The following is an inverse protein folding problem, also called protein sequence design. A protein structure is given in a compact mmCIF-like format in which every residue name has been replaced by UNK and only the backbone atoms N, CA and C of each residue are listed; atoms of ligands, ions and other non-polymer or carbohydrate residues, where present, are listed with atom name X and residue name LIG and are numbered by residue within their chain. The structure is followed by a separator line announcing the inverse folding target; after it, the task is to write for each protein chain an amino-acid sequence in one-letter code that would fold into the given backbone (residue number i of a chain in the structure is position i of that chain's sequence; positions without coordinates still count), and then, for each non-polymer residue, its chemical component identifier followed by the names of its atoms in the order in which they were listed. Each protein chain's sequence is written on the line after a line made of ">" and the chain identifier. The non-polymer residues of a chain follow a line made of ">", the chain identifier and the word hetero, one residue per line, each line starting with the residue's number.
data_IF_880451833610
#
_entry.id   IF_880451833610
#
_cell.length_a   1.000
_cell.length_b   1.000
_cell.length_c   1.000
_cell.angle_alpha   90.00
_cell.angle_beta   90.00
_cell.angle_gamma   90.00
#
_symmetry.space_group_name_H-M   'P 1'
#
loop_
_entity.id
_entity.type
_entity.pdbx_description
1 polymer ?
#
# COMPACT_ATOMS: atom_id res chain seq x y z
N UNK A 1 9.86 5.30 -0.55
CA UNK A 1 9.63 5.59 0.62
C UNK A 1 11.12 6.00 1.33
N UNK A 2 11.10 7.46 2.13
CA UNK A 2 12.12 7.85 3.00
C UNK A 2 11.11 8.04 4.40
N UNK A 3 11.81 6.82 5.52
CA UNK A 3 11.43 7.04 6.71
C UNK A 3 9.77 6.75 6.46
N UNK A 4 9.49 5.68 5.72
CA UNK A 4 8.23 5.32 6.04
C UNK A 4 7.49 5.90 5.73
N UNK A 5 7.32 7.42 4.99
CA UNK A 5 6.66 7.96 4.35
C UNK A 5 6.93 7.67 2.96
N UNK A 6 6.01 8.00 2.00
CA UNK A 6 5.81 7.97 0.48
C UNK A 6 6.57 9.08 -0.04
N UNK A 7 7.34 9.08 -1.11
CA UNK A 7 7.84 10.07 -2.28
C UNK A 7 7.72 9.53 -3.09
N UNK A 8 7.13 10.33 -4.22
CA UNK A 8 7.28 10.25 -5.60
C UNK A 8 6.83 11.62 -6.32
N UNK A 9 7.18 11.72 -7.79
CA UNK A 9 7.50 12.74 -8.71
C UNK A 9 6.30 12.94 -9.55
N UNK A 10 5.68 13.85 -10.25
CA UNK A 10 4.92 14.28 -10.94
C UNK A 10 5.59 13.85 -11.83
N UNK A 11 4.63 12.83 -12.71
CA UNK A 11 4.87 11.89 -13.90
C UNK A 11 4.95 12.88 -15.18
N UNK A 12 4.13 14.04 -15.51
CA UNK A 12 4.59 15.02 -16.75
C UNK A 12 5.89 15.95 -16.54
N UNK A 13 6.38 16.17 -17.18
CA UNK A 13 7.52 17.36 -17.01
C UNK A 13 7.37 18.72 -16.83
N UNK A 14 5.67 19.61 -17.19
CA UNK A 14 5.48 20.72 -16.87
C UNK A 14 4.86 20.53 -15.21
N UNK A 15 4.39 19.72 -14.75
CA UNK A 15 3.79 19.47 -13.38
C UNK A 15 4.97 19.40 -12.28
N UNK A 16 6.36 18.60 -13.27
CA UNK A 16 7.48 18.28 -12.20
C UNK A 16 8.24 19.73 -11.87
N UNK A 17 8.35 20.52 -12.81
CA UNK A 17 9.24 21.32 -13.03
C UNK A 17 8.26 22.43 -12.10
N UNK A 18 6.73 22.89 -11.99
CA UNK A 18 6.48 23.38 -10.57
C UNK A 18 6.62 22.98 -9.50
N UNK A 19 6.60 21.63 -9.33
CA UNK A 19 6.52 20.74 -8.06
C UNK A 19 8.24 21.20 -7.61
N UNK A 20 8.87 20.96 -8.37
CA UNK A 20 10.64 21.72 -7.76
C UNK A 20 10.46 22.83 -7.22
N UNK A 21 9.72 23.71 -8.15
CA UNK A 21 9.94 25.00 -7.79
C UNK A 21 9.12 25.11 -6.64
N UNK A 22 7.86 24.57 -6.20
CA UNK A 22 7.29 24.86 -5.30
C UNK A 22 8.25 23.69 -4.13
N UNK A 23 8.98 23.30 -4.33
CA UNK A 23 9.33 22.50 -3.06
C UNK A 23 11.16 23.10 -2.77
N UNK A 24 11.61 23.35 -3.89
CA UNK A 24 12.38 24.23 -3.09
C UNK A 24 11.98 26.00 -2.47
N UNK A 25 10.77 26.75 -2.83
CA UNK A 25 10.25 27.35 -2.02
C UNK A 25 10.09 27.05 -0.92
N UNK A 26 9.44 26.46 -0.41
CA UNK A 26 9.11 25.46 0.61
C UNK A 26 10.36 24.82 1.86
N UNK A 27 11.80 24.52 1.14
CA UNK A 27 12.59 24.12 1.83
C UNK A 27 13.26 25.48 2.34
N UNK A 28 13.20 26.33 1.72
CA UNK A 28 13.59 27.94 1.89
C UNK A 28 12.67 28.83 2.89
N UNK A 29 11.27 28.54 2.78
CA UNK A 29 10.92 28.80 3.91
C UNK A 29 10.33 27.97 4.83
N UNK A 30 11.14 28.22 6.34
CA UNK A 30 11.09 26.70 7.19
C UNK A 30 9.64 27.13 8.17
N UNK A 31 8.85 26.29 7.38
CA UNK A 31 7.30 25.71 8.23
C UNK A 31 7.09 24.69 7.30
N UNK A 32 7.32 23.17 8.10
CA UNK A 32 7.38 22.21 7.46
C UNK A 32 5.73 21.96 7.14
N UNK A 33 5.05 23.00 6.26
CA UNK A 33 3.71 22.44 5.91
C UNK A 33 4.31 20.95 4.56
N UNK A 34 3.20 20.30 5.19
CA UNK A 34 3.05 18.59 4.45
C UNK A 34 2.73 19.31 3.08
N UNK A 35 3.81 19.16 1.89
CA UNK A 35 2.94 19.39 0.89
C UNK A 35 3.17 17.71 -0.06
N UNK A 36 1.12 17.27 0.84
CA UNK A 36 1.15 15.64 0.13
C UNK A 36 0.66 16.69 -1.74
N UNK A 37 1.95 16.17 -2.99
CA UNK A 37 1.39 16.50 -3.72
C UNK A 37 0.02 15.89 -4.43
N UNK A 38 -0.83 15.75 -5.56
CA UNK A 38 -2.49 15.73 -5.18
C UNK A 38 -2.39 14.09 -5.60
N UNK A 39 -0.90 13.79 -6.40
CA UNK A 39 -1.33 12.30 -6.27
C UNK A 39 -0.98 11.54 -5.64
N UNK A 40 -0.28 11.97 -4.25
CA UNK A 40 0.34 11.50 -3.02
C UNK A 40 -0.94 11.36 -2.33
N UNK A 41 -2.15 11.01 -2.33
CA UNK A 41 -3.26 11.17 -1.10
C UNK A 41 -2.42 10.86 -0.14
N UNK A 42 -2.47 11.06 1.23
CA UNK A 42 -2.21 10.33 2.63
C UNK A 42 -3.38 9.35 3.42
N UNK A 43 -2.92 8.58 3.56
CA UNK A 43 -4.04 7.54 4.05
C UNK A 43 -4.88 8.92 4.95
N UNK A 44 -5.11 9.30 5.91
CA UNK A 44 -5.28 10.53 6.43
C UNK A 44 -6.31 11.53 5.86
N UNK A 45 -6.63 12.05 4.56
CA UNK A 45 -6.36 13.00 3.76
C UNK A 45 -7.30 11.82 2.96
N UNK A 46 -8.22 10.87 2.63
CA UNK A 46 -8.43 9.93 1.66
C UNK A 46 -10.36 10.37 2.38
N UNK A 47 -10.72 11.64 1.08
CA UNK A 47 -12.25 11.44 2.04
C UNK A 47 -13.77 10.84 1.10
N UNK A 48 -13.08 9.78 -0.08
CA UNK A 48 -13.88 8.91 -0.28
C UNK A 48 -13.60 7.25 -0.41
N UNK A 49 -14.25 6.28 -0.03
CA UNK A 49 -14.04 5.24 -0.41
C UNK A 49 -13.33 4.42 -1.88
N UNK A 50 -13.26 4.74 -2.54
CA UNK A 50 -12.50 4.59 -3.18
C UNK A 50 -11.05 5.51 -3.30
N UNK A 51 -11.03 6.03 -2.49
CA UNK A 51 -9.27 7.38 -2.65
C UNK A 51 -8.45 6.12 -1.82
N UNK A 52 -9.63 5.28 -0.42
CA UNK A 52 -8.90 4.64 0.42
C UNK A 52 -8.31 2.97 -0.09
N UNK A 53 -9.21 2.95 -0.80
CA UNK A 53 -9.07 1.49 -1.85
C UNK A 53 -7.48 1.75 -2.78
N UNK A 54 -7.76 2.89 -3.65
CA UNK A 54 -6.18 2.84 -4.32
C UNK A 54 -4.74 3.19 -3.15
N UNK A 55 -5.63 3.96 -2.11
CA UNK A 55 -4.27 4.05 -1.58
C UNK A 55 -3.99 2.49 -0.90
N UNK A 56 -4.40 1.63 -0.69
CA UNK A 56 -4.64 0.20 0.10
C UNK A 56 -4.09 -0.06 -1.03
N UNK A 57 -4.30 -0.27 -2.40
CA UNK A 57 -3.76 -0.92 -3.44
C UNK A 57 -2.42 -0.83 -3.48
N UNK A 58 -1.91 0.50 -3.88
CA UNK A 58 -0.36 0.77 -4.20
C UNK A 58 0.24 0.25 -3.17
N UNK A 59 -0.49 0.54 -1.76
CA UNK A 59 0.38 -0.10 -0.55
C UNK A 59 1.09 -1.53 -0.63
N UNK A 60 -0.15 -2.32 -0.59
CA UNK A 60 0.07 -3.99 -1.16
C UNK A 60 0.88 -3.91 -2.53
N UNK A 61 0.83 -3.42 -3.55
CA UNK A 61 2.01 -3.51 -4.45
C UNK A 61 2.94 -3.56 -4.54
N UNK A 62 3.20 -1.84 -3.17
CA UNK A 62 4.36 -1.67 -3.17
C UNK A 62 5.20 -2.66 -1.95
N UNK A 63 4.69 -2.81 -1.13
CA UNK A 63 5.07 -3.36 0.32
C UNK A 63 5.30 -5.13 -0.09
N UNK A 64 4.15 -5.82 -0.65
CA UNK A 64 4.82 -6.95 -1.24
C UNK A 64 5.99 -7.27 -1.86
N UNK A 65 6.54 -6.42 -3.32
CA UNK A 65 7.63 -6.37 -3.56
C UNK A 65 8.48 -6.13 -2.85
N UNK A 66 9.02 -5.61 -1.58
CA UNK A 66 10.02 -5.29 -0.53
C UNK A 66 10.30 -6.38 -0.01
N UNK A 67 11.58 -6.60 0.55
CA UNK A 67 12.06 -8.34 1.55
C UNK A 67 11.19 -7.76 3.00
N UNK A 68 10.73 -6.03 3.42
CA UNK A 68 9.98 -5.96 4.46
C UNK A 68 8.86 -6.68 4.80
N UNK A 69 7.74 -6.66 3.35
CA UNK A 69 6.41 -7.08 3.19
C UNK A 69 5.20 -6.23 3.75
N UNK A 70 4.31 -6.51 3.93
CA UNK A 70 3.10 -5.77 4.12
C UNK A 70 2.82 -6.08 5.69
N UNK A 71 3.00 -5.19 6.42
CA UNK A 71 2.34 -5.25 8.00
C UNK A 71 0.62 -5.08 7.93
N UNK A 72 0.16 -5.99 7.99
CA UNK A 72 -1.53 -6.33 7.91
C UNK A 72 -1.89 -5.57 9.62
N UNK A 73 -1.13 -5.25 10.84
CA UNK A 73 -1.42 -4.20 11.65
C UNK A 73 -1.83 -3.10 11.18
N UNK A 74 -0.98 -2.18 10.14
CA UNK A 74 -0.88 -1.10 9.90
C UNK A 74 -2.56 -1.21 8.72
N UNK A 75 -2.66 -2.07 7.67
CA UNK A 75 -3.96 -2.46 7.10
C UNK A 75 -5.41 -2.74 7.91
N UNK A 76 -5.00 -3.53 8.73
CA UNK A 76 -6.20 -3.20 9.76
C UNK A 76 -6.60 -2.22 10.53
N UNK A 77 -5.71 -1.08 10.66
CA UNK A 77 -5.92 0.34 11.07
C UNK A 77 -6.85 1.17 10.76
N UNK A 78 -6.50 1.17 9.30
CA UNK A 78 -6.38 2.02 8.05
C UNK A 78 -7.57 1.71 7.54
N UNK A 79 -7.84 0.12 7.41
CA UNK A 79 -8.95 -0.38 6.01
C UNK A 79 -9.79 -1.01 6.78
N UNK A 80 -9.38 -1.55 7.91
CA UNK A 80 -10.25 -2.70 8.64
C UNK A 80 -10.18 -3.98 8.78
N UNK A 81 -10.80 -4.90 9.71
CA UNK A 81 -10.45 -6.25 9.61
C UNK A 81 -11.00 -6.69 8.23
N UNK A 82 -12.01 -6.23 7.22
CA UNK A 82 -12.17 -7.05 6.26
C UNK A 82 -11.35 -7.11 4.88
N UNK A 83 -10.52 -5.74 4.98
CA UNK A 83 -8.94 -5.69 3.88
C UNK A 83 -8.52 -6.42 4.52
N UNK A 84 -7.85 -7.06 5.92
CA UNK A 84 -6.77 -8.05 6.05
C UNK A 84 -7.50 -9.66 5.73
N UNK A 85 -8.39 -10.21 5.97
CA UNK A 85 -9.42 -11.04 5.59
C UNK A 85 -9.20 -11.45 4.12
N UNK A 86 -9.64 -10.31 3.32
CA UNK A 86 -9.12 -10.23 2.07
C UNK A 86 -8.06 -10.86 1.32
N UNK A 87 -7.07 -10.02 2.10
CA UNK A 87 -5.44 -9.76 1.59
C UNK A 87 -5.34 -11.30 2.29
N UNK A 88 -5.52 -11.81 3.60
CA UNK A 88 -4.93 -13.42 3.86
C UNK A 88 -5.25 -13.95 2.75
N UNK A 89 -6.89 -14.01 2.60
CA UNK A 89 -7.19 -15.16 1.38
C UNK A 89 -7.17 -15.28 0.46
N UNK A 90 -6.75 -14.03 -0.34
CA UNK A 90 -5.88 -13.46 -1.79
C UNK A 90 -4.50 -14.10 -1.83
N UNK A 91 -3.98 -13.94 -0.61
CA UNK A 91 -2.72 -14.55 -0.88
C UNK A 91 -2.30 -15.92 0.01
N UNK A 92 -3.76 -16.96 0.12
CA UNK A 92 -3.73 -18.37 0.79
C UNK A 92 -2.82 -19.12 -0.38
N UNK A 93 -3.08 -19.17 -1.56
CA UNK A 93 -2.09 -19.75 -2.92
C UNK A 93 -1.12 -19.69 -2.46
N UNK A 94 0.02 -18.32 -2.24
CA UNK A 94 0.82 -18.02 -1.79
C UNK A 94 1.77 -18.44 -0.78
N UNK A 95 0.57 -18.50 0.14
CA UNK A 95 1.06 -19.12 1.48
C UNK A 95 1.16 -20.89 1.41
N UNK A 96 -0.25 -21.21 0.71
CA UNK A 96 0.21 -23.32 0.62
C UNK A 96 1.44 -23.36 -0.28
N UNK A 97 1.41 -22.63 -0.79
CA UNK A 97 2.76 -23.20 -2.10
C UNK A 97 4.25 -22.29 -1.20
N UNK A 98 5.02 -22.18 -0.34
CA UNK A 98 5.28 -21.30 0.20
C UNK A 98 6.05 -20.47 -0.26
N UNK A 99 5.19 -19.47 -1.40
CA UNK A 99 5.75 -18.21 -2.00
C UNK A 99 5.50 -17.22 -1.27
N UNK A 100 4.61 -17.51 -0.31
CA UNK A 100 4.24 -16.32 0.49
C UNK A 100 4.35 -16.86 2.24
N UNK A 101 4.83 -16.04 3.08
CA UNK A 101 5.12 -16.66 4.92
C UNK A 101 3.76 -15.35 5.34
N UNK A 102 3.71 -15.68 6.45
CA UNK A 102 3.39 -14.64 7.13
C UNK A 102 3.76 -14.97 8.68
N UNK A 103 4.64 -13.83 8.84
CA UNK A 103 5.68 -13.81 9.91
C UNK A 103 4.73 -13.27 11.59
N UNK A 104 4.78 -13.68 12.32
CA UNK A 104 4.56 -13.42 13.61
C UNK A 104 5.75 -12.11 14.62
N UNK A 105 5.62 -11.24 14.81
CA UNK A 105 6.52 -10.41 15.56
C UNK A 105 5.88 -10.02 16.57
N UNK A 106 6.67 -11.06 17.72
CA UNK A 106 5.68 -10.98 18.93
C UNK A 106 4.46 -11.33 18.74
N UNK A 107 3.52 -11.14 19.55
CA UNK A 107 1.97 -11.78 20.57
C UNK A 107 1.40 -11.73 19.47
N UNK A 108 1.22 -10.87 18.36
CA UNK A 108 0.25 -10.88 17.17
C UNK A 108 0.99 -11.54 15.60
N UNK A 109 0.04 -11.97 14.94
CA UNK A 109 0.58 -12.54 13.06
C UNK A 109 0.07 -10.90 12.64
N UNK A 110 1.42 -9.99 12.22
CA UNK A 110 1.38 -9.07 11.70
C UNK A 110 2.08 -9.07 10.13
N UNK A 111 3.13 -9.99 9.43
CA UNK A 111 3.48 -9.73 8.41
C UNK A 111 3.26 -10.98 7.13
N UNK A 112 2.90 -9.95 6.03
CA UNK A 112 3.00 -10.67 4.84
C UNK A 112 3.90 -10.66 4.39
N UNK A 113 4.43 -11.43 3.92
CA UNK A 113 6.09 -11.24 3.01
C UNK A 113 6.17 -12.64 1.70
N UNK A 114 6.42 -11.75 0.70
CA UNK A 114 6.87 -12.70 -0.39
C UNK A 114 8.10 -13.69 0.06
N UNK A 115 8.53 -15.18 -0.34
CA UNK A 115 9.53 -15.80 -0.42
C UNK A 115 10.43 -14.84 -0.95
N UNK A 116 11.98 -15.11 -0.89
CA UNK A 116 12.87 -14.56 -1.90
C UNK A 116 13.77 -15.93 -2.05
N UNK A 117 14.45 -16.43 -3.72
CA UNK A 117 13.38 -15.51 -4.48
C UNK A 117 12.28 -16.12 -4.96
N UNK A 118 11.59 -17.43 -4.86
CA UNK A 118 10.68 -17.98 -5.51
C UNK A 118 9.35 -17.19 -5.40
N UNK A 119 9.15 -16.45 -3.85
CA UNK A 119 7.78 -15.73 -4.00
C UNK A 119 7.82 -14.30 -4.92
N UNK A 120 8.74 -13.49 -4.93
CA UNK A 120 8.91 -12.49 -6.13
C UNK A 120 8.44 -12.81 -7.42
N UNK A 121 9.14 -13.85 -7.65
CA UNK A 121 9.14 -14.53 -9.16
C UNK A 121 7.39 -14.38 -9.43
N UNK A 122 6.66 -14.94 -8.79
CA UNK A 122 5.29 -15.01 -8.67
C UNK A 122 4.42 -14.26 -7.94
N UNK A 123 5.22 -13.23 -7.94
CA UNK A 123 4.74 -11.73 -7.18
C UNK A 123 3.78 -11.23 -7.61
N UNK A 124 3.18 -11.10 -9.26
CA UNK A 124 2.23 -10.72 -9.46
C UNK A 124 1.06 -11.82 -9.55
N UNK A 125 0.88 -13.10 -9.69
CA UNK A 125 -0.32 -14.05 -9.61
C UNK A 125 -0.61 -13.57 -8.02
N UNK A 126 0.08 -13.69 -7.13
CA UNK A 126 -0.21 -13.08 -5.51
C UNK A 126 -1.07 -11.83 -5.70
N UNK A 127 -0.44 -11.22 -6.05
CA UNK A 127 -1.08 -9.52 -5.83
C UNK A 127 -2.12 -9.52 -6.87
N UNK A 128 -2.63 -10.14 -8.23
CA UNK A 128 -3.72 -10.01 -8.36
C UNK A 128 -4.62 -10.91 -8.22
N UNK A 129 -4.65 -12.14 -7.12
CA UNK A 129 -5.16 -12.78 -5.93
C UNK A 129 -5.53 -12.13 -5.48
N UNK A 130 -5.12 -11.02 -4.64
CA UNK A 130 -5.59 -10.17 -3.25
C UNK A 130 -5.74 -8.90 -4.18
N UNK A 131 -5.95 -8.57 -5.19
CA UNK A 131 -6.82 -6.97 -5.76
C UNK A 131 -8.05 -7.36 -6.20
N UNK A 132 -8.34 -9.29 -6.53
CA UNK A 132 -9.59 -9.56 -6.68
C UNK A 132 -10.30 -9.87 -5.71
N UNK A 133 -9.75 -9.93 -4.48
CA UNK A 133 -10.51 -10.41 -3.01
C UNK A 133 -11.11 -8.67 -2.41
N UNK A 134 -10.13 -7.96 -2.87
CA UNK A 134 -10.24 -6.92 -1.99
C UNK A 134 -11.21 -5.77 -2.83
N UNK A 135 -11.03 -5.77 -4.64
CA UNK A 135 -12.12 -5.73 -5.13
C UNK A 135 -13.55 -6.09 -5.01
N UNK A 136 -13.62 -7.34 -4.72
CA UNK A 136 -14.75 -8.03 -4.35
C UNK A 136 -15.37 -7.59 -3.06
N UNK A 137 -14.77 -7.22 -1.88
CA UNK A 137 -15.71 -6.78 -0.81
C UNK A 137 -15.78 -5.57 -1.30
N UNK A 138 -15.34 -4.34 -1.88
CA UNK A 138 -15.42 -3.33 -2.02
C UNK A 138 -17.04 -3.15 -2.92
N UNK A 139 -17.38 -4.09 -3.93
CA UNK A 139 -18.49 -4.31 -4.35
C UNK A 139 -19.29 -4.74 -3.57
N UNK A 140 -19.26 -5.60 -2.76
CA UNK A 140 -20.14 -6.11 -1.84
C UNK A 140 -21.16 -5.25 -0.98
N UNK A 141 -19.58 -4.59 -0.78
CA UNK A 141 -19.81 -3.59 0.53
C UNK A 141 -20.97 -2.14 0.11
N UNK A 142 -20.67 -2.36 -1.72
CA UNK A 142 -21.48 -0.61 -1.98
C UNK A 142 -22.88 -0.53 -2.27
N UNK A 143 -23.45 -1.68 -1.84
CA UNK A 143 -24.89 -1.96 -1.57
C UNK A 143 -25.80 -1.78 -0.41
N UNK A 144 -25.33 -0.31 -0.06
CA UNK A 144 -26.19 0.50 0.59
C UNK A 144 -26.21 2.22 0.21
#
# INVERSE_FOLDING_TARGET
>A
FVEGKRFARPRNMADYISWLDEEQKNIMTAEHKKIHPSWLTSANDATTSEEKLDILLDVVLTRLRTKEGLDLKWVEHNHGVKAVNAIVKGSKIGLDLNLAVLEKKGECMDILRLTDPSGFLFSNSILSSIFYELDRINTIGGLK
#
